data_IF_365988841727
#
_entry.id   IF_365988841727
#
_cell.length_a   1.000
_cell.length_b   1.000
_cell.length_c   1.000
_cell.angle_alpha   90.00
_cell.angle_beta   90.00
_cell.angle_gamma   90.00
#
_symmetry.space_group_name_H-M   'P 1'
#
loop_
_entity.id
_entity.type
_entity.pdbx_description
1 polymer ?
#
# COMPACT_ATOMS: atom_id res chain seq x y z
N UNK A 1 19.97 -55.49 -19.35
CA UNK A 1 19.24 -54.45 -18.79
C UNK A 1 19.11 -54.88 -17.19
N UNK A 2 19.68 -53.87 -15.75
CA UNK A 2 19.86 -54.27 -14.65
C UNK A 2 18.34 -54.47 -13.92
N UNK A 3 17.61 -55.17 -13.33
CA UNK A 3 16.39 -54.98 -13.17
C UNK A 3 16.51 -54.17 -11.47
N UNK A 4 16.08 -53.47 -11.27
CA UNK A 4 15.86 -52.62 -10.19
C UNK A 4 15.69 -53.50 -9.04
N UNK A 5 16.43 -54.01 -7.95
CA UNK A 5 16.14 -54.98 -7.11
C UNK A 5 15.02 -53.71 -6.23
N UNK A 6 13.65 -54.78 -5.61
CA UNK A 6 12.22 -54.59 -5.11
C UNK A 6 12.09 -53.18 -3.98
N UNK A 7 13.43 -53.30 -3.51
CA UNK A 7 13.92 -53.01 -2.32
C UNK A 7 14.21 -51.30 -3.01
N UNK A 8 14.91 -50.86 -3.82
CA UNK A 8 15.83 -49.75 -4.69
C UNK A 8 14.51 -49.04 -4.97
N UNK A 9 13.67 -49.92 -5.73
CA UNK A 9 12.42 -49.42 -6.33
C UNK A 9 11.19 -48.68 -5.44
N UNK A 10 10.80 -49.56 -4.34
CA UNK A 10 10.48 -48.77 -3.06
C UNK A 10 10.60 -47.60 -2.82
N UNK A 11 12.17 -47.17 -2.55
CA UNK A 11 13.03 -46.45 -2.00
C UNK A 11 12.63 -44.82 -2.97
N UNK A 12 13.11 -45.36 -4.39
CA UNK A 12 12.78 -44.38 -5.58
C UNK A 12 11.28 -43.94 -5.24
N UNK A 13 10.44 -44.76 -5.19
CA UNK A 13 8.89 -44.24 -5.49
C UNK A 13 8.79 -42.88 -3.94
N UNK A 14 9.82 -43.58 -3.03
CA UNK A 14 8.86 -42.86 -1.86
C UNK A 14 9.73 -41.58 -2.08
N UNK A 15 10.60 -41.32 -2.43
CA UNK A 15 11.40 -40.24 -2.91
C UNK A 15 10.87 -39.40 -4.10
N UNK A 16 10.17 -39.81 -4.92
CA UNK A 16 9.54 -39.35 -6.17
C UNK A 16 8.40 -38.89 -5.32
N UNK A 17 7.62 -39.58 -4.75
CA UNK A 17 6.26 -38.98 -3.96
C UNK A 17 6.66 -37.81 -2.99
N UNK A 18 7.51 -37.75 -2.14
CA UNK A 18 7.91 -36.74 -1.32
C UNK A 18 8.50 -35.56 -1.75
N UNK A 19 8.82 -35.87 -3.31
CA UNK A 19 9.57 -34.36 -3.89
C UNK A 19 8.12 -34.43 -4.91
N UNK A 20 6.93 -34.70 -5.23
CA UNK A 20 5.52 -33.89 -5.66
C UNK A 20 4.49 -33.55 -4.27
N UNK A 21 5.11 -33.71 -3.24
CA UNK A 21 4.31 -33.68 -1.98
C UNK A 21 4.94 -32.54 -2.03
N UNK A 22 6.15 -32.03 -1.97
CA UNK A 22 6.63 -30.69 -1.62
C UNK A 22 6.47 -29.69 -2.43
N UNK A 23 6.80 -30.21 -3.83
CA UNK A 23 5.94 -29.27 -4.84
C UNK A 23 5.07 -29.01 -4.93
N UNK A 24 3.79 -29.24 -4.67
CA UNK A 24 2.26 -29.44 -4.90
C UNK A 24 2.24 -28.10 -3.26
N UNK A 25 2.76 -28.85 -2.45
CA UNK A 25 2.90 -27.81 -1.07
C UNK A 25 3.18 -26.03 -1.51
N UNK A 26 4.82 -26.13 -1.91
CA UNK A 26 4.96 -24.60 -2.46
C UNK A 26 4.24 -24.01 -3.88
N UNK A 27 3.52 -24.69 -4.81
CA UNK A 27 2.80 -24.06 -5.78
C UNK A 27 1.05 -23.73 -4.82
N UNK A 28 1.21 -24.64 -4.38
CA UNK A 28 -0.34 -23.80 -3.18
C UNK A 28 -0.09 -22.64 -2.41
N UNK A 29 0.99 -22.44 -1.51
CA UNK A 29 2.01 -21.26 -1.06
C UNK A 29 1.71 -20.00 -1.77
N UNK A 30 2.80 -20.59 -3.02
CA UNK A 30 2.74 -19.66 -4.34
C UNK A 30 1.74 -19.02 -4.37
N UNK A 31 0.63 -19.70 -4.96
CA UNK A 31 -0.70 -19.32 -5.42
C UNK A 31 -1.58 -18.26 -4.47
N UNK A 32 -1.28 -19.11 -2.73
CA UNK A 32 -1.67 -18.16 -1.69
C UNK A 32 -1.66 -16.92 -1.83
N UNK A 33 -0.05 -16.89 -1.42
CA UNK A 33 0.87 -15.54 -1.25
C UNK A 33 0.63 -14.01 -2.07
N UNK A 34 0.69 -15.01 -3.24
CA UNK A 34 0.04 -14.02 -4.73
C UNK A 34 -1.16 -13.29 -4.71
N UNK A 35 -2.27 -14.30 -4.30
CA UNK A 35 -3.60 -13.72 -4.35
C UNK A 35 -3.69 -12.87 -3.08
N UNK A 36 -2.65 -12.97 -1.98
CA UNK A 36 -2.80 -12.02 -1.12
C UNK A 36 -1.79 -10.76 -1.40
N UNK A 37 -1.50 -10.66 -1.92
CA UNK A 37 -0.72 -9.36 -2.37
C UNK A 37 -0.90 -8.66 -3.57
N UNK A 38 -2.03 -9.60 -4.28
CA UNK A 38 -2.70 -8.38 -5.06
C UNK A 38 -4.31 -8.04 -4.41
N UNK A 39 -4.40 -9.06 -3.71
CA UNK A 39 -5.93 -8.59 -3.21
C UNK A 39 -5.85 -7.59 -1.71
N UNK A 40 -4.30 -7.18 -1.19
CA UNK A 40 -3.72 -6.08 -0.41
C UNK A 40 -3.66 -4.94 -1.51
N UNK A 41 -2.69 -5.14 -2.16
CA UNK A 41 -2.04 -4.04 -3.04
C UNK A 41 -2.70 -3.53 -4.29
N UNK A 42 -3.85 -4.58 -4.82
CA UNK A 42 -4.83 -4.18 -5.89
C UNK A 42 -4.29 -3.54 -7.09
N UNK A 43 -4.26 -2.76 -7.35
CA UNK A 43 -4.06 -2.16 -8.66
C UNK A 43 -2.36 -1.95 -8.68
N UNK A 44 -1.90 -1.39 -7.05
CA UNK A 44 -0.44 -1.44 -7.24
C UNK A 44 0.75 -2.60 -7.61
N UNK A 45 -0.57 -3.63 -7.64
CA UNK A 45 0.14 -5.47 -7.71
C UNK A 45 0.39 -5.65 -8.94
N UNK A 46 -0.64 -5.06 -10.00
CA UNK A 46 -0.68 -4.68 -11.53
C UNK A 46 0.59 -3.92 -11.96
N UNK A 47 0.76 -2.84 -11.48
CA UNK A 47 1.84 -1.49 -11.20
C UNK A 47 2.91 -2.21 -11.52
N UNK A 48 3.61 -3.15 -10.40
CA UNK A 48 4.96 -3.26 -10.04
C UNK A 48 4.86 -4.49 -10.72
N UNK A 49 4.18 -5.64 -11.13
CA UNK A 49 4.78 -6.41 -12.16
C UNK A 49 4.11 -5.83 -13.81
N UNK A 50 4.10 -4.94 -14.20
CA UNK A 50 4.38 -4.15 -15.48
C UNK A 50 5.61 -3.26 -15.17
N UNK A 51 5.94 -2.89 -13.76
CA UNK A 51 7.18 -1.84 -14.09
C UNK A 51 8.42 -2.93 -13.81
N UNK A 52 8.11 -3.82 -13.73
CA UNK A 52 9.59 -4.89 -13.53
C UNK A 52 9.53 -5.99 -14.07
N UNK A 53 8.86 -5.77 -15.06
CA UNK A 53 8.29 -7.55 -16.26
C UNK A 53 8.32 -8.41 -15.42
N UNK A 54 8.51 -8.48 -14.42
CA UNK A 54 8.09 -10.40 -13.97
C UNK A 54 7.44 -10.32 -12.44
N UNK A 55 6.70 -11.64 -12.17
CA UNK A 55 5.89 -11.45 -11.39
C UNK A 55 6.71 -11.93 -9.98
N UNK A 56 7.78 -12.88 -9.93
CA UNK A 56 8.07 -12.99 -8.74
C UNK A 56 9.44 -11.91 -8.28
N UNK A 57 9.88 -10.56 -9.18
CA UNK A 57 10.65 -9.82 -8.54
C UNK A 57 9.22 -8.73 -7.95
N UNK A 58 8.19 -8.38 -8.74
CA UNK A 58 7.28 -7.51 -7.89
C UNK A 58 6.46 -8.04 -7.02
N UNK A 59 6.53 -9.49 -6.89
CA UNK A 59 6.02 -9.83 -5.42
C UNK A 59 7.07 -9.66 -4.30
N UNK A 60 8.21 -9.99 -4.64
CA UNK A 60 9.50 -9.86 -3.91
C UNK A 60 9.58 -8.27 -3.11
N UNK A 61 9.28 -7.43 -4.18
CA UNK A 61 9.61 -5.56 -4.22
C UNK A 61 8.45 -6.09 -3.26
N UNK A 62 7.05 -6.03 -3.54
CA UNK A 62 5.79 -6.00 -2.64
C UNK A 62 6.40 -6.39 -1.00
N UNK A 63 6.76 -7.46 -0.84
CA UNK A 63 7.21 -8.17 0.47
C UNK A 63 7.74 -7.48 0.64
N UNK A 64 8.92 -6.65 0.19
CA UNK A 64 10.14 -6.08 0.90
C UNK A 64 9.73 -5.06 1.11
N UNK A 65 8.24 -3.79 0.72
CA UNK A 65 7.60 -3.01 0.99
C UNK A 65 6.82 -3.47 2.54
N UNK A 66 6.22 -3.98 2.58
CA UNK A 66 5.25 -4.61 3.82
C UNK A 66 6.40 -4.86 4.89
N UNK A 67 7.63 -5.42 4.45
CA UNK A 67 8.55 -5.68 5.81
C UNK A 67 9.05 -4.60 6.16
N UNK A 68 9.22 -3.28 5.82
CA UNK A 68 9.63 -2.01 5.86
C UNK A 68 8.34 -1.17 6.62
N UNK A 69 7.55 -1.27 6.07
CA UNK A 69 6.39 -0.44 6.77
C UNK A 69 5.68 -1.19 8.06
N UNK A 70 6.00 -2.48 8.35
CA UNK A 70 5.87 -3.12 9.17
C UNK A 70 6.74 -2.22 10.75
N UNK A 71 7.71 -1.84 10.38
CA UNK A 71 8.94 -1.18 11.23
C UNK A 71 8.69 -0.16 11.45
N UNK A 72 7.33 0.77 11.25
CA UNK A 72 7.00 1.92 11.07
C UNK A 72 6.12 2.11 12.44
N UNK A 73 6.71 2.95 12.96
CA UNK A 73 5.39 3.29 14.31
C UNK A 73 4.39 4.45 13.76
N UNK A 74 3.39 3.62 12.83
CA UNK A 74 2.22 4.60 12.13
C UNK A 74 1.56 4.32 13.39
N UNK A 75 0.64 5.83 13.52
CA UNK A 75 0.00 6.07 14.48
C UNK A 75 -1.47 6.61 13.68
N UNK A 76 -2.50 6.50 14.90
CA UNK A 76 -3.56 7.69 14.63
C UNK A 76 -3.40 9.10 14.97
N UNK A 77 -3.89 9.98 14.16
CA UNK A 77 -3.54 11.65 14.44
C UNK A 77 -4.75 11.83 15.73
N UNK A 78 -3.96 12.75 16.77
CA UNK A 78 -4.64 12.92 17.35
C UNK A 78 -5.95 14.05 17.11
N UNK A 79 -7.18 14.51 17.85
CA UNK A 79 -8.08 14.83 16.87
C UNK A 79 -7.81 16.75 16.71
N UNK A 80 -6.88 17.16 17.97
CA UNK A 80 -6.44 18.30 17.82
C UNK A 80 -5.50 18.63 16.57
N UNK A 81 -4.88 18.01 16.50
CA UNK A 81 -3.66 17.52 15.37
C UNK A 81 -4.67 17.82 14.02
N UNK A 82 -5.91 16.27 13.69
CA UNK A 82 -6.68 16.35 12.86
C UNK A 82 -7.12 17.71 12.03
N UNK A 83 -7.76 18.50 13.35
CA UNK A 83 -8.34 19.84 13.59
C UNK A 83 -7.45 20.77 12.74
N UNK A 84 -6.02 20.95 13.41
CA UNK A 84 -5.44 22.34 13.21
C UNK A 84 -5.23 21.76 11.44
N UNK A 85 -4.71 20.56 11.02
CA UNK A 85 -4.62 20.31 9.69
C UNK A 85 -5.43 20.67 8.45
N UNK A 86 -6.45 20.48 9.15
CA UNK A 86 -8.08 21.08 8.33
C UNK A 86 -8.08 21.79 8.06
N UNK A 87 -7.73 22.84 9.19
CA UNK A 87 -7.76 24.28 8.99
C UNK A 87 -6.97 24.88 8.12
N UNK A 88 -5.73 24.36 8.20
CA UNK A 88 -4.09 24.70 7.51
C UNK A 88 -4.44 24.04 5.50
N UNK A 89 -4.84 23.36 5.57
CA UNK A 89 -5.75 22.70 3.89
C UNK A 89 -6.95 23.76 3.37
N UNK A 90 -7.78 24.31 4.84
CA UNK A 90 -8.46 25.05 4.24
C UNK A 90 -8.01 26.58 3.64
N UNK A 91 -7.51 26.80 4.57
CA UNK A 91 -6.65 28.18 4.35
C UNK A 91 -5.44 28.19 3.11
N UNK A 92 -4.65 27.28 2.74
CA UNK A 92 -4.01 27.07 1.47
C UNK A 92 -4.78 26.62 0.09
N UNK A 93 -5.79 25.99 0.35
CA UNK A 93 -7.24 26.41 -0.89
C UNK A 93 -7.72 27.63 -0.98
N UNK A 94 -7.94 28.28 0.22
CA UNK A 94 -8.66 30.23 -0.11
C UNK A 94 -7.43 30.82 -0.98
N UNK A 95 -6.07 30.19 -0.97
CA UNK A 95 -5.27 30.98 -2.14
C UNK A 95 -5.15 30.79 -3.67
N UNK A 96 -5.41 29.75 -3.68
CA UNK A 96 -5.30 28.49 -5.21
C UNK A 96 -5.57 29.97 -5.97
N UNK A 97 -6.53 30.63 -6.48
CA UNK A 97 -6.98 31.64 -7.07
C UNK A 97 -5.70 32.98 -7.06
N UNK A 98 -5.31 33.29 -6.44
CA UNK A 98 -4.53 34.36 -6.62
C UNK A 98 -2.62 34.05 -6.51
N UNK A 99 -2.27 32.62 -6.08
CA UNK A 99 -1.31 32.17 -6.43
C UNK A 99 -0.94 30.25 -6.54
N UNK A 100 -1.33 30.17 -7.52
CA UNK A 100 -1.70 28.49 -7.73
C UNK A 100 -0.73 27.56 -7.53
N UNK A 101 0.63 28.01 -7.74
CA UNK A 101 2.10 27.44 -7.75
C UNK A 101 2.56 26.66 -6.75
N UNK A 102 2.58 28.28 -5.38
CA UNK A 102 2.64 28.17 -4.12
C UNK A 102 2.04 27.23 -3.55
N UNK A 103 0.65 27.04 -4.08
CA UNK A 103 -0.35 26.63 -3.00
C UNK A 103 -0.05 25.15 -3.62
N UNK A 104 0.02 24.31 -4.65
CA UNK A 104 0.64 23.53 -5.31
C UNK A 104 1.85 23.14 -4.42
N UNK A 105 3.19 23.61 -4.43
CA UNK A 105 4.12 23.10 -3.19
C UNK A 105 4.16 23.13 -1.90
N UNK A 106 3.34 24.02 -1.45
CA UNK A 106 2.87 23.85 -0.05
C UNK A 106 1.35 22.78 0.27
N UNK A 107 0.97 22.41 -0.65
CA UNK A 107 -0.09 20.98 -0.07
C UNK A 107 1.04 19.82 -0.32
N UNK A 108 2.07 19.67 -0.73
CA UNK A 108 2.79 18.77 -1.13
C UNK A 108 3.57 18.54 0.11
N UNK A 109 4.10 19.71 0.89
CA UNK A 109 4.45 19.83 2.03
C UNK A 109 3.50 19.76 3.23
N UNK A 110 2.47 20.06 3.15
CA UNK A 110 1.42 19.74 4.18
C UNK A 110 1.01 18.48 4.31
N UNK A 111 1.20 17.59 3.11
CA UNK A 111 1.06 16.17 3.23
C UNK A 111 2.32 15.13 3.59
N UNK A 112 3.11 15.91 3.36
CA UNK A 112 4.18 15.27 4.11
C UNK A 112 4.70 15.66 5.47
N UNK A 113 4.31 16.44 5.67
CA UNK A 113 3.89 16.56 7.65
C UNK A 113 2.73 15.99 8.06
N UNK A 114 1.80 16.22 7.35
CA UNK A 114 0.98 14.75 8.37
C UNK A 114 0.80 13.34 7.90
N UNK A 115 1.93 13.21 7.11
CA UNK A 115 2.71 11.69 6.90
C UNK A 115 3.35 11.72 8.18
N UNK A 116 4.69 12.73 8.39
CA UNK A 116 5.64 12.60 8.99
C UNK A 116 4.71 12.55 10.56
N UNK A 117 4.10 12.94 11.07
CA UNK A 117 3.02 13.08 11.58
C UNK A 117 2.16 11.59 12.62
N UNK A 118 1.91 10.95 11.44
CA UNK A 118 1.66 9.66 11.48
C UNK A 118 2.64 8.61 11.71
N UNK A 119 3.84 8.97 11.65
CA UNK A 119 5.40 8.36 11.98
C UNK A 119 5.71 7.60 10.50
N UNK A 120 5.54 7.75 9.18
CA UNK A 120 6.14 7.83 8.21
C UNK A 120 7.27 8.73 8.23
N UNK A 121 8.55 7.63 7.68
CA UNK A 121 9.88 8.43 7.69
C UNK A 121 9.89 9.49 6.48
N UNK A 122 10.92 10.42 6.71
CA UNK A 122 11.14 11.26 5.72
C UNK A 122 11.68 10.24 4.93
N UNK A 123 11.21 10.24 3.34
CA UNK A 123 12.42 9.56 2.38
C UNK A 123 12.23 10.36 0.98
N UNK A 124 12.85 9.69 0.65
CA UNK A 124 12.14 10.26 -1.14
C UNK A 124 10.80 9.87 -1.54
N UNK A 125 10.08 11.23 -2.49
CA UNK A 125 9.22 10.37 -2.84
C UNK A 125 8.91 9.05 -3.46
N UNK A 126 9.95 8.57 -4.53
CA UNK A 126 9.42 7.19 -4.91
C UNK A 126 9.57 6.04 -3.59
N UNK A 127 9.96 6.20 -3.23
CA UNK A 127 10.12 5.15 -1.47
C UNK A 127 8.96 5.60 -0.70
N UNK A 128 8.78 6.80 -0.15
CA UNK A 128 7.39 7.15 0.46
C UNK A 128 6.01 6.82 -0.13
N UNK A 129 6.20 7.00 -1.70
CA UNK A 129 4.83 6.19 -2.74
C UNK A 129 4.77 4.97 -2.58
N UNK A 130 6.16 4.08 -2.85
CA UNK A 130 5.80 2.91 -3.06
C UNK A 130 5.25 1.65 -1.10
N UNK A 131 6.10 2.68 0.03
CA UNK A 131 5.81 2.43 1.19
C UNK A 131 4.16 2.73 1.75
N UNK A 132 3.79 3.66 1.35
CA UNK A 132 2.76 3.98 1.29
C UNK A 132 1.58 2.95 0.59
N UNK A 133 1.41 2.48 -0.56
CA UNK A 133 0.92 1.51 -0.97
C UNK A 133 0.50 0.37 -0.36
N UNK A 134 1.57 0.03 0.89
CA UNK A 134 1.23 -1.01 1.22
C UNK A 134 0.04 -0.85 1.97
N UNK A 135 -0.57 0.49 2.76
CA UNK A 135 -1.80 0.56 3.66
C UNK A 135 -2.30 1.28 2.89
N UNK A 136 -2.38 2.06 1.59
CA UNK A 136 -2.92 2.92 1.20
C UNK A 136 -3.14 3.13 -0.40
N UNK A 137 -3.10 2.00 -0.80
CA UNK A 137 -3.13 1.16 -2.34
C UNK A 137 -3.98 1.84 -2.79
N UNK A 138 -4.89 2.51 -2.95
CA UNK A 138 -6.36 3.21 -3.41
C UNK A 138 -5.52 4.80 -3.82
N UNK A 139 -5.52 5.45 -3.00
CA UNK A 139 -4.85 6.42 -3.09
C UNK A 139 -3.50 7.03 -3.35
N UNK A 140 -2.58 6.41 -3.55
CA UNK A 140 -1.29 6.48 -4.36
C UNK A 140 -1.39 7.17 -5.34
N UNK A 141 -2.09 6.56 -6.34
CA UNK A 141 -1.36 7.09 -7.70
C UNK A 141 -2.43 8.99 -7.91
N UNK A 142 -3.22 8.67 -6.33
CA UNK A 142 -3.40 10.44 -6.23
C UNK A 142 -2.02 11.34 -6.04
N UNK A 143 -1.35 10.46 -4.76
CA UNK A 143 0.14 10.87 -4.52
C UNK A 143 1.35 11.18 -6.01
N UNK A 144 0.85 9.98 -6.49
CA UNK A 144 1.74 10.28 -8.01
C UNK A 144 1.50 11.32 -9.20
N UNK A 145 0.11 11.24 -9.34
CA UNK A 145 -0.65 11.95 -10.12
C UNK A 145 -0.41 13.80 -9.89
N UNK A 146 -0.40 13.58 -8.56
CA UNK A 146 0.01 15.19 -7.94
C UNK A 146 1.57 15.48 -8.22
N UNK A 147 2.11 14.73 -7.71
CA UNK A 147 3.92 14.95 -7.87
C UNK A 147 4.90 14.94 -9.24
N UNK A 148 3.61 14.28 -9.70
CA UNK A 148 3.96 14.49 -11.19
C UNK A 148 3.69 15.82 -11.79
N UNK A 149 2.53 16.74 -11.46
CA UNK A 149 2.24 17.77 -12.07
C UNK A 149 3.38 18.89 -11.15
N UNK A 150 3.69 18.37 -9.63
CA UNK A 150 4.13 19.42 -8.82
C UNK A 150 5.76 19.45 -9.38
N UNK A 151 6.54 18.51 -9.87
CA UNK A 151 7.61 18.49 -10.80
C UNK A 151 7.76 19.47 -11.99
N UNK A 152 6.31 19.33 -12.87
CA UNK A 152 6.43 19.98 -13.99
C UNK A 152 6.69 21.36 -13.58
N UNK A 153 5.04 22.04 -12.82
CA UNK A 153 5.29 23.60 -12.01
C UNK A 153 6.65 23.97 -11.67
N UNK A 154 7.19 23.22 -11.05
CA UNK A 154 8.62 23.68 -10.91
C UNK A 154 9.64 23.87 -12.01
N UNK A 155 9.25 23.44 -13.31
CA UNK A 155 9.85 23.82 -14.36
C UNK A 155 9.15 24.95 -15.40
N UNK A 156 8.38 25.43 -14.42
CA UNK A 156 7.41 26.31 -15.30
C UNK A 156 6.48 25.39 -16.43
N UNK A 157 6.18 24.64 -16.31
CA UNK A 157 5.72 23.87 -17.64
C UNK A 157 4.11 23.17 -17.44
N UNK A 158 3.95 23.75 -15.82
CA UNK A 158 2.11 23.46 -15.82
C UNK A 158 1.62 24.29 -16.03
N UNK A 159 -0.19 24.10 -16.68
CA UNK A 159 -1.23 25.17 -16.73
C UNK A 159 -1.58 25.26 -15.19
N UNK A 160 -2.55 26.64 -14.89
CA UNK A 160 -3.21 26.77 -13.55
C UNK A 160 -4.25 25.47 -13.78
N UNK A 161 -4.68 25.16 -15.00
CA UNK A 161 -5.89 23.81 -14.75
C UNK A 161 -4.88 22.32 -14.15
N UNK A 162 -4.09 21.95 -14.20
CA UNK A 162 -2.93 21.11 -14.21
C UNK A 162 -2.88 21.22 -12.71
N UNK A 163 -2.58 22.47 -12.27
CA UNK A 163 -2.20 22.64 -10.53
C UNK A 163 -3.74 22.50 -9.83
N UNK A 164 -4.97 23.08 -10.36
CA UNK A 164 -6.22 22.87 -9.64
C UNK A 164 -5.97 21.19 -9.34
N UNK A 165 -5.75 20.38 -10.69
CA UNK A 165 -5.77 19.20 -10.70
C UNK A 165 -4.49 18.38 -9.61
N UNK A 166 -4.00 18.97 -9.63
CA UNK A 166 -2.48 18.77 -8.38
C UNK A 166 -3.08 18.85 -6.43
N UNK A 167 -4.16 19.97 -6.90
CA UNK A 167 -4.51 20.23 -5.47
C UNK A 167 -5.76 19.12 -4.79
N UNK A 168 -6.38 18.59 -6.08
CA UNK A 168 -7.21 17.80 -5.83
C UNK A 168 -6.98 16.36 -5.79
N UNK A 169 -5.80 16.14 -6.16
CA UNK A 169 -4.96 14.94 -6.34
C UNK A 169 -4.12 14.69 -4.55
N UNK A 170 -3.99 15.87 -3.90
CA UNK A 170 -3.23 15.97 -2.71
C UNK A 170 -4.53 15.68 -1.85
N UNK A 171 -5.58 16.34 -2.11
CA UNK A 171 -6.31 16.24 -1.72
C UNK A 171 -7.26 14.83 -0.76
N UNK A 172 -7.28 14.40 -1.79
CA UNK A 172 -8.07 12.76 -1.87
C UNK A 172 -6.92 11.82 -0.73
N UNK A 173 -5.32 12.29 -0.84
CA UNK A 173 -4.66 11.52 -0.20
C UNK A 173 -4.52 11.90 1.47
N UNK A 174 -4.49 13.32 1.49
CA UNK A 174 -5.30 14.17 2.81
C UNK A 174 -6.34 13.76 3.54
N UNK A 175 -7.10 13.39 2.98
CA UNK A 175 -8.69 12.74 3.81
C UNK A 175 -8.34 11.96 4.17
N UNK A 176 -8.14 11.08 2.98
CA UNK A 176 -7.52 9.30 3.31
C UNK A 176 -6.66 9.32 4.87
N UNK A 177 -5.25 10.22 4.60
CA UNK A 177 -4.46 9.82 5.86
C UNK A 177 -4.86 11.00 7.24
N UNK A 178 -6.02 11.56 7.12
CA UNK A 178 -7.31 12.17 8.18
C UNK A 178 -8.04 11.31 8.82
N UNK A 179 -8.84 10.48 8.15
CA UNK A 179 -9.82 9.53 8.05
C UNK A 179 -9.83 8.46 9.13
N UNK A 180 -8.18 8.11 8.90
CA UNK A 180 -7.97 6.69 9.95
C UNK A 180 -8.23 6.65 11.64
N UNK A 181 -9.02 7.91 12.19
CA UNK A 181 -9.63 8.01 13.24
C UNK A 181 -10.69 7.17 13.62
N UNK A 182 -11.23 6.56 12.56
CA UNK A 182 -12.79 5.62 12.48
C UNK A 182 -12.55 3.96 12.57
N UNK A 183 -11.43 3.47 12.91
CA UNK A 183 -11.35 1.97 12.98
C UNK A 183 -11.01 1.62 14.17
N UNK A 184 -11.32 0.85 15.43
CA UNK A 184 -10.93 0.20 16.27
C UNK A 184 -11.07 -0.82 15.78
N UNK A 185 -9.68 -1.66 16.29
CA UNK A 185 -9.54 -2.91 15.77
C UNK A 185 -10.98 -4.10 16.56
N UNK A 186 -10.88 -4.82 15.40
CA UNK A 186 -11.88 -6.01 15.91
C UNK A 186 -12.27 -6.05 16.97
N UNK A 187 -13.48 -6.13 17.27
CA UNK A 187 -14.62 -6.53 18.44
C UNK A 187 -14.97 -7.56 17.71
N UNK A 188 -14.12 -8.47 16.96
CA UNK A 188 -14.85 -10.41 16.28
C UNK A 188 -15.26 -10.61 17.62
N UNK A 189 -16.62 -10.12 18.31
CA UNK A 189 -17.11 -11.15 19.71
C UNK A 189 -17.30 -12.28 19.23
N UNK A 190 -17.11 -13.45 19.66
CA UNK A 190 -17.04 -14.81 18.98
C UNK A 190 -18.54 -15.30 18.66
N UNK A 191 -18.96 -15.76 17.64
CA UNK A 191 -20.27 -16.53 17.74
C UNK A 191 -20.67 -17.30 19.30
N UNK A 192 -21.39 -17.08 20.06
CA UNK A 192 -21.72 -17.65 20.83
C UNK A 192 -22.61 -19.26 20.56
N UNK A 193 -21.60 -20.17 21.14
CA UNK A 193 -21.82 -21.59 20.70
C UNK A 193 -23.21 -21.49 20.50
N UNK A 194 -23.77 -22.37 19.67
CA UNK A 194 -25.08 -23.70 19.69
C UNK A 194 -25.12 -24.16 21.63
N UNK A 195 -26.72 -23.65 21.86
CA UNK A 195 -26.84 -24.32 22.41
C UNK A 195 -28.83 -24.83 22.03
N UNK A 196 -28.97 -26.07 21.46
CA UNK A 196 -30.17 -26.90 21.50
C UNK A 196 -30.02 -27.06 23.02
N UNK A 197 -31.44 -26.90 23.40
CA UNK A 197 -32.50 -28.36 23.27
C UNK A 197 -33.49 -27.64 24.39
N UNK A 198 -34.53 -28.26 24.16
CA UNK A 198 -36.09 -28.35 23.83
C UNK A 198 -37.42 -27.97 24.36
N UNK A 199 -38.27 -28.27 24.19
CA UNK A 199 -39.91 -28.13 24.79
C UNK A 199 -40.68 -28.59 23.41
#
# INVERSE_FOLDING_TARGET
>A
MGTMDPQSSMILAGIILTALIAVAAWLVYRKNESHRLERRFGPEYGRAVNDLGDRNKAESELKAREKRVSKFNIVALAPAEATRFSQDWRALQARFVDDPGSVVAEADQLVRELMQKRGYPMADFDRLSADLSVDHASVVDHYRAAQAIAVCDRRGEADTEELRRAVVHYRALFDELLEVERTPPHSRAMPAAHQETPR
#
